data_IF_465956004101
#
_entry.id   IF_465956004101
#
_cell.length_a   1.000
_cell.length_b   1.000
_cell.length_c   1.000
_cell.angle_alpha   90.00
_cell.angle_beta   90.00
_cell.angle_gamma   90.00
#
_symmetry.space_group_name_H-M   'P 1'
#
loop_
_entity.id
_entity.type
_entity.pdbx_description
1 polymer ?
#
# COMPACT_ATOMS: atom_id res chain seq x y z
N UNK A 1 -3.19 -11.99 4.57
CA UNK A 1 -2.95 -11.39 3.00
C UNK A 1 -1.94 -9.88 3.00
N UNK A 2 -1.25 -10.08 1.84
CA UNK A 2 -0.49 -8.58 1.30
C UNK A 2 -1.52 -7.34 1.85
N UNK A 3 -1.14 -6.49 2.62
CA UNK A 3 -1.73 -5.15 2.58
C UNK A 3 -2.11 -5.44 4.09
N UNK A 4 -2.38 -6.55 4.75
CA UNK A 4 -3.01 -6.50 6.05
C UNK A 4 -2.26 -6.16 7.81
N UNK A 5 -3.02 -5.71 8.05
CA UNK A 5 -1.93 -4.97 9.36
C UNK A 5 -2.02 -6.21 10.21
N UNK A 6 -0.79 -6.48 11.24
CA UNK A 6 -1.07 -7.49 12.53
C UNK A 6 -0.45 -6.73 13.69
N UNK A 7 -1.64 -7.32 14.89
CA UNK A 7 -0.91 -6.61 15.81
C UNK A 7 -0.34 -7.73 16.45
N UNK A 8 0.68 -7.39 16.70
CA UNK A 8 1.73 -8.12 17.91
C UNK A 8 1.74 -8.31 19.24
N UNK A 9 1.19 -9.08 20.00
CA UNK A 9 1.17 -8.74 21.27
C UNK A 9 2.14 -9.73 22.14
N UNK A 10 2.76 -9.58 23.11
CA UNK A 10 3.12 -10.31 23.88
C UNK A 10 3.55 -10.20 25.64
N UNK A 11 2.87 -11.06 26.75
CA UNK A 11 2.47 -10.37 27.51
C UNK A 11 3.41 -11.59 28.70
N UNK A 12 3.32 -11.52 30.09
CA UNK A 12 4.03 -12.43 30.97
C UNK A 12 5.00 -11.42 30.94
N UNK A 13 6.45 -12.62 31.18
CA UNK A 13 7.96 -11.84 31.47
C UNK A 13 7.77 -10.59 30.50
N UNK A 14 7.98 -10.76 29.12
CA UNK A 14 7.79 -10.00 28.73
C UNK A 14 7.00 -9.37 27.71
N UNK A 15 6.82 -7.84 28.06
CA UNK A 15 5.12 -7.04 28.00
C UNK A 15 5.30 -5.54 26.44
N UNK A 16 4.58 -6.70 25.31
CA UNK A 16 4.76 -5.98 24.26
C UNK A 16 3.62 -5.80 23.60
N UNK A 17 3.48 -4.75 22.38
CA UNK A 17 2.41 -4.49 21.61
C UNK A 17 2.71 -3.29 20.84
N UNK A 18 3.03 -3.73 19.52
CA UNK A 18 3.26 -3.66 18.13
C UNK A 18 2.49 -3.95 17.10
N UNK A 19 2.26 -2.84 16.13
CA UNK A 19 1.50 -3.32 14.55
C UNK A 19 2.92 -3.24 13.64
N UNK A 20 2.52 -3.98 12.75
CA UNK A 20 3.10 -4.61 11.82
C UNK A 20 2.47 -4.61 10.59
N UNK A 21 2.88 -4.27 9.65
CA UNK A 21 2.72 -4.18 7.82
C UNK A 21 2.68 -5.36 7.05
N UNK A 22 1.81 -6.18 6.89
CA UNK A 22 2.55 -7.69 6.02
C UNK A 22 2.81 -6.73 4.43
N UNK A 23 3.56 -6.83 3.71
CA UNK A 23 4.11 -6.40 2.36
C UNK A 23 3.34 -7.12 1.74
N UNK A 24 4.12 -6.57 0.17
CA UNK A 24 3.61 -7.14 -1.12
C UNK A 24 4.18 -9.15 -1.30
N UNK A 25 5.12 -9.15 -0.51
CA UNK A 25 5.97 -10.59 -0.49
C UNK A 25 5.22 -11.60 0.69
N UNK A 26 4.34 -10.73 1.62
CA UNK A 26 4.36 -11.81 3.19
C UNK A 26 4.95 -11.69 4.09
N UNK A 27 5.41 -10.92 3.83
CA UNK A 27 6.74 -10.82 5.06
C UNK A 27 6.47 -9.46 6.20
N UNK A 28 6.80 -9.58 7.54
CA UNK A 28 7.16 -8.48 8.42
C UNK A 28 8.29 -8.18 8.28
N UNK A 29 8.40 -6.73 8.76
CA UNK A 29 9.80 -6.75 9.00
C UNK A 29 10.14 -6.48 11.16
N UNK A 30 11.02 -7.24 11.58
CA UNK A 30 11.59 -6.89 12.72
C UNK A 30 12.81 -6.51 13.28
N UNK A 31 12.60 -5.37 13.94
CA UNK A 31 14.10 -5.12 14.42
C UNK A 31 15.15 -6.11 15.07
N UNK A 32 16.23 -6.09 14.64
CA UNK A 32 16.92 -6.73 15.12
C UNK A 32 17.27 -8.82 14.69
N UNK A 33 15.57 -9.09 13.65
CA UNK A 33 16.04 -10.28 13.28
C UNK A 33 15.82 -10.21 11.77
N UNK A 34 15.06 -8.88 10.95
CA UNK A 34 15.25 -8.93 9.85
C UNK A 34 13.59 -9.32 9.06
N UNK A 35 13.46 -9.69 7.95
CA UNK A 35 12.55 -10.01 7.09
C UNK A 35 11.47 -11.68 7.49
N UNK A 36 10.49 -11.71 8.46
CA UNK A 36 9.92 -12.97 8.76
C UNK A 36 8.60 -13.15 7.45
N UNK A 37 8.74 -14.49 7.24
CA UNK A 37 7.58 -15.04 5.84
C UNK A 37 6.63 -15.53 6.76
N UNK A 38 5.46 -14.87 6.75
CA UNK A 38 3.96 -15.35 7.17
C UNK A 38 3.23 -15.33 5.84
N UNK A 39 3.78 -15.24 4.84
CA UNK A 39 2.62 -16.08 3.71
C UNK A 39 2.14 -17.24 3.66
N UNK A 40 1.00 -17.05 3.44
CA UNK A 40 0.23 -19.09 3.04
C UNK A 40 0.25 -19.14 4.48
N UNK A 41 -0.32 -18.51 5.29
CA UNK A 41 -0.01 -19.24 6.87
C UNK A 41 -1.09 -18.53 7.70
N UNK A 42 -2.03 -19.47 8.50
CA UNK A 42 -3.04 -19.63 9.02
C UNK A 42 -2.75 -18.51 10.27
N UNK A 43 -3.34 -17.92 11.12
CA UNK A 43 -2.96 -16.98 11.98
C UNK A 43 -2.50 -18.12 12.84
N UNK A 44 -2.82 -19.45 13.61
CA UNK A 44 -1.77 -20.01 14.56
C UNK A 44 -0.81 -20.43 13.97
N UNK A 45 -0.33 -20.76 12.74
CA UNK A 45 0.28 -21.02 11.78
C UNK A 45 1.84 -19.74 11.80
N UNK A 46 1.08 -18.75 12.11
CA UNK A 46 2.08 -17.89 12.20
C UNK A 46 2.19 -17.09 13.37
N UNK A 47 1.25 -17.27 14.54
CA UNK A 47 1.89 -17.15 16.18
C UNK A 47 2.86 -17.90 16.01
N UNK A 48 2.60 -19.73 15.88
CA UNK A 48 4.09 -20.52 16.07
C UNK A 48 4.94 -20.56 15.31
N UNK A 49 5.32 -19.46 14.18
CA UNK A 49 6.51 -19.16 13.24
C UNK A 49 7.34 -17.96 13.78
N UNK A 50 6.17 -17.07 14.54
CA UNK A 50 6.64 -15.97 14.90
C UNK A 50 7.43 -16.20 16.41
N UNK A 51 6.84 -17.24 17.04
CA UNK A 51 7.10 -17.56 18.53
C UNK A 51 8.73 -18.38 18.02
N UNK A 52 9.07 -18.90 16.97
CA UNK A 52 9.96 -19.77 17.07
C UNK A 52 11.54 -18.68 16.66
N UNK A 53 10.92 -17.25 15.92
CA UNK A 53 11.66 -16.62 15.63
C UNK A 53 11.96 -15.57 16.40
N UNK A 54 11.49 -14.83 17.21
CA UNK A 54 11.14 -14.10 18.67
C UNK A 54 11.94 -14.60 19.77
N UNK A 55 12.10 -16.25 19.51
CA UNK A 55 12.15 -16.70 20.99
C UNK A 55 13.53 -16.54 20.82
N UNK A 56 14.40 -16.02 19.86
CA UNK A 56 16.28 -15.60 19.67
C UNK A 56 16.10 -14.24 20.13
N UNK A 57 15.33 -13.48 20.31
CA UNK A 57 15.89 -12.65 21.10
C UNK A 57 14.96 -12.59 22.78
N UNK A 58 13.63 -13.00 22.40
CA UNK A 58 12.93 -13.72 23.63
C UNK A 58 12.56 -15.00 24.40
N UNK A 59 13.48 -15.37 24.98
CA UNK A 59 13.70 -16.58 25.31
C UNK A 59 12.68 -17.14 26.01
N UNK A 60 12.39 -16.26 27.02
CA UNK A 60 11.00 -17.00 27.72
C UNK A 60 9.42 -16.89 27.11
N UNK A 61 9.40 -16.61 25.71
CA UNK A 61 8.61 -17.42 24.91
C UNK A 61 8.96 -19.32 24.49
N UNK A 62 9.94 -19.56 24.94
CA UNK A 62 9.63 -21.16 25.28
C UNK A 62 10.03 -21.63 26.71
N UNK A 63 9.76 -21.18 28.07
CA UNK A 63 10.02 -20.96 28.96
C UNK A 63 8.69 -21.44 29.40
N UNK A 64 8.81 -22.94 30.40
CA UNK A 64 7.95 -23.69 30.94
C UNK A 64 7.35 -23.12 32.48
N UNK A 65 7.96 -22.25 32.69
CA UNK A 65 7.92 -21.71 34.48
C UNK A 65 7.73 -20.62 34.26
N UNK A 66 8.10 -19.82 33.66
CA UNK A 66 7.86 -18.14 33.41
C UNK A 66 7.86 -17.73 32.12
N UNK A 67 6.55 -18.17 31.51
CA UNK A 67 6.70 -18.16 29.70
C UNK A 67 6.22 -16.37 29.50
N UNK A 68 6.63 -15.54 28.44
CA UNK A 68 6.07 -15.05 27.64
C UNK A 68 4.99 -15.90 26.37
N UNK A 69 4.02 -15.35 26.42
CA UNK A 69 2.96 -15.66 25.65
C UNK A 69 2.85 -15.08 24.29
N UNK A 70 2.38 -14.96 23.48
CA UNK A 70 2.62 -14.17 21.65
C UNK A 70 0.73 -14.27 21.61
N UNK A 71 0.51 -13.60 21.03
CA UNK A 71 -0.91 -13.70 20.03
C UNK A 71 -0.61 -12.79 18.85
N UNK A 72 -1.71 -12.97 17.51
CA UNK A 72 -1.56 -12.24 16.73
C UNK A 72 -3.04 -11.71 16.49
N UNK A 73 -3.60 -10.28 16.61
CA UNK A 73 -4.64 -9.71 16.03
C UNK A 73 -4.59 -9.73 14.63
N UNK A 74 -5.78 -9.75 13.59
CA UNK A 74 -5.52 -9.50 12.10
C UNK A 74 -6.20 -8.21 12.48
N UNK A 75 -5.54 -6.75 11.87
CA UNK A 75 -6.26 -5.80 11.48
C UNK A 75 -6.20 -5.37 9.93
N UNK A 76 -6.74 -4.50 9.55
CA UNK A 76 -7.00 -3.86 8.36
C UNK A 76 -6.51 -2.67 8.01
N UNK A 77 -5.45 -2.80 7.51
CA UNK A 77 -5.24 -0.78 6.94
C UNK A 77 -5.90 0.25 6.89
N UNK A 78 -5.82 1.22 7.38
CA UNK A 78 -6.71 2.04 7.31
C UNK A 78 -5.96 3.00 5.64
N UNK A 79 -7.66 2.43 4.80
CA UNK A 79 -7.34 3.22 3.15
C UNK A 79 -7.13 4.41 3.78
N UNK A 80 -6.70 5.24 2.02
CA UNK A 80 -6.13 6.39 1.83
C UNK A 80 -7.32 7.45 1.27
N UNK A 81 -7.19 8.21 1.94
CA UNK A 81 -8.00 9.42 1.10
C UNK A 81 -7.23 9.72 -0.20
N UNK A 82 -7.89 9.50 -0.88
CA UNK A 82 -7.14 9.94 -2.71
C UNK A 82 -7.67 11.10 -3.35
N UNK A 83 -7.88 12.18 -3.94
CA UNK A 83 -8.47 13.01 -4.25
C UNK A 83 -8.37 13.09 -5.88
N UNK A 84 -9.40 12.94 -6.78
CA UNK A 84 -9.42 13.19 -8.09
C UNK A 84 -10.29 14.25 -8.60
N UNK A 85 -9.11 14.54 -9.88
CA UNK A 85 -9.11 16.07 -10.42
C UNK A 85 -9.57 15.72 -11.66
N UNK A 86 -9.85 16.89 -12.82
CA UNK A 86 -9.94 17.30 -13.83
C UNK A 86 -10.85 16.05 -14.98
N UNK A 87 -10.29 15.70 -15.85
CA UNK A 87 -11.07 14.36 -16.76
C UNK A 87 -11.03 12.93 -16.35
N UNK A 88 -11.91 12.94 -15.09
CA UNK A 88 -11.97 11.49 -14.60
C UNK A 88 -13.91 11.37 -14.14
N UNK A 89 -14.31 10.46 -14.20
CA UNK A 89 -15.04 9.64 -14.59
C UNK A 89 -15.80 10.18 -12.84
N UNK A 90 -15.40 10.25 -11.98
CA UNK A 90 -15.54 10.61 -10.34
C UNK A 90 -14.65 11.28 -9.85
N UNK A 91 -15.03 12.34 -10.06
CA UNK A 91 -13.97 13.54 -9.49
C UNK A 91 -14.55 13.36 -8.05
N UNK A 92 -13.49 14.01 -7.13
CA UNK A 92 -14.10 13.99 -5.54
C UNK A 92 -12.68 13.21 -4.59
N UNK A 93 -12.94 12.84 -3.43
CA UNK A 93 -12.56 11.94 -2.55
C UNK A 93 -12.83 10.68 -2.64
N UNK A 94 -12.43 9.61 -2.79
CA UNK A 94 -12.46 8.06 -2.58
C UNK A 94 -11.65 7.43 -2.13
N UNK A 95 -11.61 6.48 -1.29
CA UNK A 95 -10.95 5.57 -0.49
C UNK A 95 -10.31 4.86 -1.11
N UNK A 96 -8.85 4.77 -0.81
CA UNK A 96 -8.07 3.55 -1.90
C UNK A 96 -7.36 2.57 -0.92
N UNK A 97 -6.93 1.65 -1.23
CA UNK A 97 -6.58 0.57 -0.56
C UNK A 97 -4.71 1.26 -0.67
N UNK A 98 -4.17 0.89 0.55
CA UNK A 98 -2.89 1.63 1.05
C UNK A 98 -2.09 1.07 -0.10
N UNK A 99 -2.12 -0.01 -0.50
CA UNK A 99 -1.31 -0.73 -1.40
C UNK A 99 -1.25 -0.66 -2.90
N UNK A 100 -2.51 0.25 -3.33
CA UNK A 100 -3.13 0.50 -4.64
C UNK A 100 -2.26 1.14 -4.93
N UNK A 101 -1.55 1.21 -6.60
CA UNK A 101 -0.82 1.93 -7.72
C UNK A 101 -1.68 3.15 -8.22
N UNK A 102 -1.32 4.30 -8.80
CA UNK A 102 -2.00 4.84 -9.55
C UNK A 102 -2.85 4.52 -10.45
N UNK A 103 -2.48 3.47 -11.31
CA UNK A 103 -3.57 2.35 -12.33
C UNK A 103 -4.71 2.33 -11.50
N UNK A 104 -4.63 1.59 -10.59
CA UNK A 104 -5.71 0.92 -9.91
C UNK A 104 -6.57 1.79 -8.95
N UNK A 105 -6.42 2.51 -8.42
CA UNK A 105 -6.70 4.08 -8.26
C UNK A 105 -7.53 4.59 -8.98
N UNK A 106 -7.12 4.87 -10.75
CA UNK A 106 -7.88 5.56 -11.54
C UNK A 106 -9.05 4.46 -11.96
N UNK A 107 -9.03 3.10 -11.72
CA UNK A 107 -9.76 1.89 -12.29
C UNK A 107 -11.21 2.65 -11.29
N UNK A 108 -10.89 2.55 -9.79
CA UNK A 108 -11.73 2.22 -9.14
C UNK A 108 -11.96 3.78 -8.78
N UNK A 109 -11.65 4.86 -9.90
CA UNK A 109 -12.58 6.04 -9.62
C UNK A 109 -13.35 6.49 -11.08
N UNK A 110 -13.54 5.01 -11.88
CA UNK A 110 -14.33 5.24 -13.25
C UNK A 110 -13.33 5.45 -14.27
N UNK A 111 -11.99 5.35 -14.38
CA UNK A 111 -11.54 5.56 -15.28
C UNK A 111 -11.67 7.23 -15.60
N UNK A 112 -10.71 7.56 -16.51
CA UNK A 112 -10.38 8.57 -17.43
C UNK A 112 -11.75 9.05 -18.26
N UNK A 113 -12.13 10.08 -18.78
CA UNK A 113 -13.02 10.95 -20.07
C UNK A 113 -12.20 11.08 -20.77
N UNK A 114 -13.58 10.74 -21.82
CA UNK A 114 -12.63 10.66 -23.65
C UNK A 114 -12.09 12.13 -23.72
N UNK A 115 -12.33 13.66 -23.22
CA UNK A 115 -11.48 14.68 -23.30
C UNK A 115 -9.90 14.54 -22.19
N UNK A 116 -9.82 13.57 -21.55
CA UNK A 116 -9.04 13.47 -20.54
C UNK A 116 -7.57 12.60 -21.12
N UNK A 117 -6.83 13.38 -20.63
CA UNK A 117 -5.09 13.17 -21.62
C UNK A 117 -4.60 12.06 -20.47
N UNK A 118 -4.64 10.31 -21.25
CA UNK A 118 -3.71 9.41 -20.52
C UNK A 118 -2.27 9.73 -20.51
N UNK A 119 -1.80 10.65 -21.79
CA UNK A 119 0.22 10.69 -21.57
C UNK A 119 0.28 11.81 -20.09
N UNK A 120 -0.06 12.57 -19.71
CA UNK A 120 -0.28 13.38 -18.46
C UNK A 120 -0.82 13.34 -17.43
N UNK A 121 -1.14 12.18 -16.85
CA UNK A 121 -1.92 11.96 -15.27
C UNK A 121 -0.62 12.47 -14.22
N UNK A 122 -1.44 13.34 -13.26
CA UNK A 122 -0.14 13.99 -12.49
C UNK A 122 -0.90 13.20 -11.23
N UNK A 123 0.66 13.57 -10.01
CA UNK A 123 -0.04 13.09 -8.90
C UNK A 123 0.99 14.42 -8.34
N UNK A 124 0.07 15.03 -7.50
CA UNK A 124 0.26 15.89 -6.65
C UNK A 124 -0.36 15.73 -5.58
N UNK A 125 1.30 16.25 -4.70
CA UNK A 125 1.05 16.40 -3.22
C UNK A 125 2.02 17.85 -2.47
N UNK A 126 1.48 17.78 -1.66
CA UNK A 126 1.71 19.45 -0.56
C UNK A 126 1.57 20.19 -2.03
N UNK A 127 0.78 20.21 -2.89
CA UNK A 127 0.35 21.47 -4.14
C UNK A 127 1.54 21.38 -4.89
N UNK A 128 2.24 20.34 -5.30
CA UNK A 128 3.77 20.06 -6.15
C UNK A 128 3.44 18.46 -6.80
N UNK A 129 3.64 18.97 -8.34
CA UNK A 129 3.70 17.87 -9.35
C UNK A 129 4.61 16.93 -8.84
N UNK A 130 4.46 16.11 -8.32
CA UNK A 130 5.41 14.93 -8.02
C UNK A 130 6.32 14.31 -9.37
N UNK A 131 4.70 13.55 -9.61
CA UNK A 131 5.12 13.34 -10.88
C UNK A 131 4.05 12.87 -12.17
N UNK A 132 4.52 12.62 -13.21
CA UNK A 132 3.60 12.56 -14.33
C UNK A 132 3.23 11.19 -14.84
N UNK A 133 2.87 10.79 -15.17
CA UNK A 133 2.47 9.02 -15.67
C UNK A 133 1.63 9.19 -17.01
N UNK A 134 2.25 8.58 -18.20
CA UNK A 134 1.95 8.29 -19.12
C UNK A 134 0.99 6.68 -19.31
N UNK A 135 0.09 6.27 -19.46
CA UNK A 135 -0.37 5.41 -19.53
C UNK A 135 -0.59 4.82 -21.24
N UNK A 136 -0.55 5.98 -21.88
CA UNK A 136 -0.09 5.56 -23.25
C UNK A 136 1.06 4.73 -23.92
N UNK A 137 2.07 4.95 -22.73
CA UNK A 137 2.66 4.03 -23.13
C UNK A 137 2.85 2.76 -22.37
N UNK A 138 2.01 2.89 -21.25
CA UNK A 138 1.98 1.26 -20.42
C UNK A 138 1.21 0.41 -21.41
N UNK A 139 0.14 1.05 -22.06
CA UNK A 139 -0.98 0.46 -23.40
C UNK A 139 -0.39 0.20 -24.49
N UNK A 140 0.72 0.93 -25.19
CA UNK A 140 1.09 0.89 -26.29
C UNK A 140 2.14 -0.08 -26.28
N UNK A 141 3.11 -0.33 -25.29
CA UNK A 141 4.42 -0.80 -25.69
C UNK A 141 4.85 -1.23 -23.99
N UNK A 142 4.23 -1.30 -23.17
CA UNK A 142 3.71 -2.31 -22.04
C UNK A 142 5.34 -1.76 -21.04
N UNK A 143 5.01 -0.09 -20.85
CA UNK A 143 6.35 0.24 -19.90
C UNK A 143 5.72 0.80 -18.69
N UNK A 144 5.75 0.18 -17.95
CA UNK A 144 5.14 0.37 -16.57
C UNK A 144 6.09 0.80 -15.67
N UNK A 145 5.96 2.51 -15.43
CA UNK A 145 7.02 4.05 -14.81
C UNK A 145 6.06 4.00 -13.09
N UNK A 146 5.27 3.56 -13.36
CA UNK A 146 4.12 3.80 -12.47
C UNK A 146 3.89 3.09 -11.10
N UNK A 147 4.59 1.60 -11.12
CA UNK A 147 4.47 0.25 -9.81
C UNK A 147 5.41 1.42 -8.91
N UNK A 148 6.28 1.74 -9.14
CA UNK A 148 6.94 1.98 -7.64
C UNK A 148 6.41 3.86 -7.34
N UNK A 149 5.80 4.02 -7.52
CA UNK A 149 5.11 5.47 -7.52
C UNK A 149 3.71 4.67 -6.12
N UNK A 150 4.31 5.44 -4.85
CA UNK A 150 3.79 5.06 -3.82
C UNK A 150 2.86 6.00 -3.71
N UNK A 151 1.14 5.80 -3.31
CA UNK A 151 0.39 6.98 -2.81
C UNK A 151 0.17 6.89 -1.62
N UNK A 152 0.28 8.44 -1.01
CA UNK A 152 0.22 8.69 0.35
C UNK A 152 -1.18 9.01 0.75
N UNK A 153 -1.75 9.23 1.66
CA UNK A 153 -2.96 10.23 2.31
C UNK A 153 -3.33 11.67 1.99
N UNK A 154 -4.24 12.05 1.31
CA UNK A 154 -4.08 13.43 0.88
C UNK A 154 -3.75 13.58 -0.60
N UNK A 155 -2.92 12.37 -1.05
CA UNK A 155 -2.74 13.06 -2.76
C UNK A 155 -3.79 13.07 -3.99
N UNK A 156 -3.04 13.73 -4.58
CA UNK A 156 -4.44 14.26 -5.74
C UNK A 156 -3.80 13.54 -6.66
N UNK A 157 -4.70 12.66 -7.65
CA UNK A 157 -4.28 12.76 -8.97
C UNK A 157 -5.26 13.33 -9.82
N UNK A 158 -4.69 13.87 -10.48
CA UNK A 158 -5.15 15.18 -11.69
C UNK A 158 -4.90 14.75 -13.24
N UNK A 159 -5.91 14.39 -14.30
CA UNK A 159 -5.99 14.14 -15.02
C UNK A 159 -6.32 15.61 -16.08
N UNK A 160 -5.54 16.21 -16.73
CA UNK A 160 -5.67 17.37 -17.38
C UNK A 160 -6.56 16.74 -18.94
N UNK A 161 -7.45 18.23 -19.58
CA UNK A 161 -7.51 17.86 -20.48
C UNK A 161 -6.76 17.59 -21.84
N UNK A 162 -6.93 16.93 -23.19
CA UNK A 162 -5.89 16.41 -24.11
C UNK A 162 -6.03 18.26 -24.37
N UNK A 163 -5.14 18.94 -24.39
CA UNK A 163 -4.59 20.01 -25.09
C UNK A 163 -4.58 19.69 -26.81
N UNK A 164 -6.13 19.62 -27.79
CA UNK A 164 -6.12 19.58 -29.09
C UNK A 164 -5.55 20.68 -29.33
N UNK A 165 -4.24 20.79 -30.22
CA UNK A 165 -3.46 21.80 -30.50
C UNK A 165 -4.06 21.33 -31.76
N UNK A 166 -5.05 22.51 -32.22
CA UNK A 166 -5.44 22.62 -33.54
C UNK A 166 -4.48 24.11 -34.14
N UNK A 167 -3.68 23.93 -34.34
CA UNK A 167 -2.83 25.10 -35.30
C UNK A 167 -3.71 25.60 -36.43
N UNK A 168 -4.38 26.41 -35.97
CA UNK A 168 -5.24 27.29 -37.46
C UNK A 168 -4.03 27.82 -37.80
N UNK A 169 -3.38 27.55 -38.45
CA UNK A 169 -2.67 27.90 -39.40
C UNK A 169 -4.10 29.02 -40.42
N UNK A 170 -4.02 30.42 -39.93
CA UNK A 170 -5.43 30.81 -40.54
C UNK A 170 -4.80 31.72 -41.74
#
# INVERSE_FOLDING_TARGET
GAGDEIILSLWGETNLRERFVINKEGLIYYENIGFINLSNKTVKEAELHLVNELSKIYSTLKDNENPTRLMIELGKLKSLNIYFSGEIAKPGVQLVHPFSDIFVALIQAGGVNIEGSLRNIQLIRDNKIISSVDFYDFFSRGVNDFSSLRLIDGDIIHIPTIENRVEITG
#
